data_IF_527300285598
#
_entry.id   IF_527300285598
#
_cell.length_a   1.000
_cell.length_b   1.000
_cell.length_c   1.000
_cell.angle_alpha   90.00
_cell.angle_beta   90.00
_cell.angle_gamma   90.00
#
_symmetry.space_group_name_H-M   'P 1'
#
loop_
_entity.id
_entity.type
_entity.pdbx_description
1 polymer ?
#
# COMPACT_ATOMS: atom_id res chain seq x y z
N UNK A 1 19.39 9.05 -9.04
CA UNK A 1 18.76 7.93 -10.03
C UNK A 1 17.19 8.35 -9.91
N UNK A 2 17.17 7.56 -11.27
CA UNK A 2 16.17 8.03 -12.00
C UNK A 2 15.06 6.68 -11.74
N UNK A 3 14.00 6.79 -11.28
CA UNK A 3 12.50 5.80 -11.37
C UNK A 3 11.47 5.89 -12.37
N UNK A 4 10.62 4.93 -12.43
CA UNK A 4 9.59 4.61 -12.80
C UNK A 4 8.84 5.02 -12.01
N UNK A 5 7.41 6.08 -12.24
CA UNK A 5 6.41 6.45 -10.75
C UNK A 5 5.55 5.23 -10.91
N UNK A 6 4.83 4.21 -9.47
CA UNK A 6 4.71 3.14 -9.40
C UNK A 6 2.66 3.99 -9.98
N UNK A 7 2.35 4.75 -9.59
CA UNK A 7 1.15 5.50 -9.83
C UNK A 7 0.66 6.06 -11.13
N UNK A 8 -0.73 5.52 -11.61
CA UNK A 8 -0.80 5.58 -13.14
C UNK A 8 -0.85 7.05 -13.08
N UNK A 9 -0.12 8.00 -14.43
CA UNK A 9 -0.80 8.89 -14.84
C UNK A 9 -2.07 9.68 -15.51
N UNK A 10 -3.30 8.65 -15.58
CA UNK A 10 -4.50 9.22 -16.10
C UNK A 10 -5.14 8.40 -14.82
N UNK A 11 -4.97 7.57 -13.87
CA UNK A 11 -6.03 7.53 -13.61
C UNK A 11 -5.69 8.29 -11.63
N UNK A 12 -6.78 8.57 -10.95
CA UNK A 12 -6.31 9.15 -9.51
C UNK A 12 -6.03 8.38 -8.76
N UNK A 13 -5.70 8.84 -7.49
CA UNK A 13 -5.26 7.98 -6.77
C UNK A 13 -6.04 8.40 -5.05
N UNK A 14 -6.66 7.68 -4.89
CA UNK A 14 -8.11 8.00 -3.96
C UNK A 14 -7.62 7.38 -2.64
N UNK A 15 -6.21 6.79 -2.08
CA UNK A 15 -5.87 6.47 -1.05
C UNK A 15 -4.15 5.40 -0.84
N UNK A 16 -3.47 5.73 -0.60
CA UNK A 16 -2.29 5.73 -0.38
C UNK A 16 -2.10 4.65 0.94
N UNK A 17 -1.29 3.37 0.72
CA UNK A 17 -0.25 3.04 1.63
C UNK A 17 0.54 2.34 1.16
N UNK A 18 1.99 2.63 2.49
CA UNK A 18 2.71 2.38 2.46
C UNK A 18 3.23 0.96 3.71
N UNK A 19 3.13 -0.40 3.14
CA UNK A 19 3.24 -1.21 3.77
C UNK A 19 4.13 -2.07 3.93
N UNK A 20 4.78 -2.51 5.83
CA UNK A 20 5.94 -2.90 5.84
C UNK A 20 6.00 -4.50 6.25
N UNK A 21 4.84 -4.84 6.65
CA UNK A 21 4.09 -6.15 7.46
C UNK A 21 4.56 -6.11 9.13
N UNK A 22 5.14 -5.42 9.48
CA UNK A 22 4.97 -5.20 11.43
C UNK A 22 4.20 -4.01 11.97
N UNK A 23 3.76 -3.89 12.86
CA UNK A 23 2.49 -3.05 13.86
C UNK A 23 3.26 -2.25 14.88
N UNK A 24 4.36 -2.64 15.12
CA UNK A 24 5.15 -1.38 16.10
C UNK A 24 5.91 -0.23 14.84
N UNK A 25 5.18 0.91 15.85
CA UNK A 25 5.84 2.09 14.95
C UNK A 25 5.50 2.17 13.14
N UNK A 26 4.18 1.84 13.17
CA UNK A 26 3.05 1.65 12.08
C UNK A 26 1.73 2.33 11.93
N UNK A 27 2.26 3.11 12.78
CA UNK A 27 1.31 4.66 12.35
C UNK A 27 1.49 5.98 11.83
N UNK A 28 0.81 6.35 10.99
CA UNK A 28 0.95 7.53 10.09
C UNK A 28 1.22 8.49 11.32
N UNK A 29 2.02 9.44 10.72
CA UNK A 29 2.47 10.75 11.44
C UNK A 29 1.56 11.68 11.34
N UNK A 30 1.15 12.22 12.62
CA UNK A 30 0.00 13.92 12.65
C UNK A 30 0.10 14.26 11.50
N UNK A 31 1.25 14.72 10.99
CA UNK A 31 1.37 15.95 9.72
C UNK A 31 1.40 14.79 8.45
N UNK A 32 1.76 13.65 8.62
CA UNK A 32 0.96 12.96 7.13
C UNK A 32 -0.60 12.47 7.18
N UNK A 33 -1.16 12.96 8.42
CA UNK A 33 -2.92 12.52 8.70
C UNK A 33 -3.74 13.61 7.63
N UNK A 34 -2.66 14.60 7.87
CA UNK A 34 -3.52 16.10 8.21
C UNK A 34 -3.52 16.51 6.38
N UNK A 35 -2.50 16.02 5.45
CA UNK A 35 -2.15 16.05 4.03
C UNK A 35 -3.81 15.70 3.74
N UNK A 36 -3.94 16.18 2.40
CA UNK A 36 -5.05 15.78 1.37
C UNK A 36 -5.43 14.67 1.04
N UNK A 37 -4.24 13.69 0.77
CA UNK A 37 -4.08 12.62 0.58
C UNK A 37 -2.91 12.07 1.56
N UNK A 38 -3.51 11.54 2.41
CA UNK A 38 -2.66 10.30 3.89
C UNK A 38 -1.62 9.31 2.62
N UNK A 39 -0.92 9.22 3.40
CA UNK A 39 -0.08 7.77 3.40
C UNK A 39 0.02 7.15 4.42
N UNK A 40 -0.91 6.36 4.44
CA UNK A 40 -1.83 4.72 5.61
C UNK A 40 -0.54 3.69 5.57
N UNK A 41 -0.47 3.52 7.01
CA UNK A 41 0.73 2.18 7.34
C UNK A 41 -0.04 1.11 7.67
N UNK A 42 0.36 0.33 8.31
CA UNK A 42 0.15 -1.08 8.55
C UNK A 42 -1.06 -1.58 9.87
N UNK A 43 -1.15 -0.15 10.80
CA UNK A 43 -1.97 0.24 12.08
C UNK A 43 -3.43 0.71 11.21
N UNK A 44 -3.32 1.36 10.47
CA UNK A 44 -4.58 2.21 9.52
C UNK A 44 -5.16 1.32 9.06
N UNK A 45 -4.16 0.33 7.96
CA UNK A 45 -4.87 -0.86 7.57
C UNK A 45 -5.91 -1.71 7.97
N UNK A 46 -5.81 -2.19 9.01
CA UNK A 46 -5.91 -2.89 10.05
C UNK A 46 -7.32 -2.30 10.62
N UNK A 47 -7.03 -1.17 11.36
CA UNK A 47 -7.96 -0.53 12.22
C UNK A 47 -9.06 0.12 11.21
N UNK A 48 -8.78 0.04 10.08
CA UNK A 48 -10.08 0.62 9.36
C UNK A 48 -10.51 -0.78 8.79
N UNK A 49 -10.15 -2.18 8.82
CA UNK A 49 -10.79 -3.36 7.82
C UNK A 49 -10.64 -3.11 6.36
N UNK A 50 -9.51 -2.58 5.73
CA UNK A 50 -9.36 -2.10 4.61
C UNK A 50 -8.66 -3.25 3.73
N UNK A 51 -9.65 -3.91 2.45
CA UNK A 51 -9.88 -5.11 1.74
C UNK A 51 -9.24 -5.05 0.44
N UNK A 52 -7.98 -5.42 -0.34
CA UNK A 52 -8.09 -5.21 -1.71
C UNK A 52 -8.46 -6.64 -2.02
N UNK A 53 -9.75 -6.27 -3.01
CA UNK A 53 -10.38 -7.26 -3.77
C UNK A 53 -9.64 -7.47 -5.57
N UNK A 54 -9.51 -9.11 -4.79
CA UNK A 54 -8.65 -9.33 -6.13
C UNK A 54 -9.33 -10.74 -6.73
N UNK A 55 -9.31 -10.98 -7.73
CA UNK A 55 -9.92 -12.26 -8.07
C UNK A 55 -8.39 -13.18 -8.18
N UNK A 56 -9.06 -14.54 -7.35
CA UNK A 56 -7.96 -15.24 -7.11
C UNK A 56 -6.84 -16.07 -8.15
N UNK A 57 -7.52 -16.10 -9.09
CA UNK A 57 -5.68 -15.97 -10.72
C UNK A 57 -5.20 -14.55 -10.74
N UNK A 58 -5.85 -13.27 -10.58
CA UNK A 58 -4.70 -12.06 -9.98
C UNK A 58 -4.34 -12.00 -8.70
N UNK A 59 -4.77 -12.15 -7.94
CA UNK A 59 -4.10 -12.74 -6.40
C UNK A 59 -2.52 -13.83 -6.08
N UNK A 60 -3.22 -15.14 -6.84
CA UNK A 60 -2.03 -16.27 -7.38
C UNK A 60 -0.82 -15.31 -8.16
N UNK A 61 -1.30 -14.53 -9.12
CA UNK A 61 0.22 -13.90 -10.04
C UNK A 61 0.78 -12.90 -9.17
N UNK A 62 0.12 -12.26 -8.25
CA UNK A 62 0.62 -11.17 -7.95
C UNK A 62 1.44 -11.73 -6.67
N UNK A 63 1.02 -13.09 -5.94
CA UNK A 63 1.65 -13.07 -4.38
C UNK A 63 3.17 -14.35 -5.34
N UNK A 64 3.09 -14.78 -6.58
CA UNK A 64 3.85 -15.64 -6.95
C UNK A 64 5.47 -14.26 -7.36
N UNK A 65 4.82 -13.17 -7.67
CA UNK A 65 5.81 -12.01 -8.38
C UNK A 65 6.16 -11.32 -6.90
N UNK A 66 5.74 -11.32 -6.08
CA UNK A 66 5.65 -11.06 -5.03
C UNK A 66 6.95 -12.07 -3.72
N UNK A 67 6.80 -12.81 -3.68
CA UNK A 67 7.40 -14.31 -3.82
C UNK A 67 9.01 -14.32 -3.88
N UNK A 68 9.24 -13.78 -5.68
CA UNK A 68 10.24 -13.86 -6.26
C UNK A 68 11.26 -12.54 -6.05
N UNK A 69 10.30 -11.40 -5.62
CA UNK A 69 11.30 -10.50 -5.67
C UNK A 69 11.32 -10.14 -3.91
N UNK A 70 11.69 -11.43 -3.21
CA UNK A 70 11.94 -11.44 -1.31
C UNK A 70 12.97 -11.96 -1.90
N UNK A 71 13.55 -13.27 -2.80
CA UNK A 71 14.40 -14.05 -3.05
C UNK A 71 15.77 -13.49 -2.82
#
# INVERSE_FOLDING_TARGET
FVMRNMFSHRLPVHRKYNLKGSLLSREASFKEKVKELPTHKDAELMNNMQKVYLSDDEKGKMMEKLSRDLE
#
